data_IF_232344651428
#
_entry.id   IF_232344651428
#
_cell.length_a   1.000
_cell.length_b   1.000
_cell.length_c   1.000
_cell.angle_alpha   90.00
_cell.angle_beta   90.00
_cell.angle_gamma   90.00
#
_symmetry.space_group_name_H-M   'P 1'
#
loop_
_entity.id
_entity.type
_entity.pdbx_description
1 polymer ?
#
# COMPACT_ATOMS: atom_id res chain seq x y z
N UNK A 1 -1.79 24.79 -21.42
CA UNK A 1 -0.37 24.92 -21.02
C UNK A 1 -0.34 26.82 -20.83
N UNK A 2 0.64 26.87 -19.44
CA UNK A 2 1.00 28.41 -19.49
C UNK A 2 2.08 29.12 -20.10
N UNK A 3 1.86 29.26 -21.61
CA UNK A 3 2.90 29.31 -22.71
C UNK A 3 3.99 30.11 -22.73
N UNK A 4 3.41 31.71 -21.59
CA UNK A 4 3.83 32.37 -21.50
C UNK A 4 5.29 32.34 -20.91
N UNK A 5 4.79 30.94 -19.77
CA UNK A 5 6.12 31.10 -18.67
C UNK A 5 7.22 30.10 -18.86
N UNK A 6 6.39 29.28 -19.69
CA UNK A 6 7.61 28.77 -21.65
C UNK A 6 7.95 29.50 -21.88
N UNK A 7 7.77 30.01 -22.63
CA UNK A 7 8.78 31.25 -23.44
C UNK A 7 9.85 31.99 -22.52
N UNK A 8 9.18 32.08 -21.24
CA UNK A 8 10.33 33.11 -20.38
C UNK A 8 11.69 31.92 -20.14
N UNK A 9 10.88 31.06 -19.70
CA UNK A 9 12.01 29.58 -19.11
C UNK A 9 12.74 29.39 -20.18
N UNK A 10 12.67 29.31 -21.66
CA UNK A 10 13.28 28.99 -22.60
C UNK A 10 14.70 29.94 -23.18
N UNK A 11 13.71 31.44 -22.68
CA UNK A 11 14.42 32.57 -23.18
C UNK A 11 15.53 32.75 -22.47
N UNK A 12 15.62 32.49 -21.32
CA UNK A 12 16.38 32.59 -19.87
C UNK A 12 17.33 31.75 -20.01
N UNK A 13 17.02 30.13 -20.57
CA UNK A 13 17.70 29.04 -20.46
C UNK A 13 18.85 29.66 -21.65
N UNK A 14 18.65 29.94 -22.92
CA UNK A 14 18.93 30.30 -23.79
C UNK A 14 20.04 31.65 -23.58
N UNK A 15 19.78 32.78 -22.11
CA UNK A 15 20.30 33.44 -21.84
C UNK A 15 20.21 34.89 -23.33
N UNK A 16 19.04 34.82 -23.65
CA UNK A 16 18.49 35.68 -24.74
C UNK A 16 17.77 37.10 -23.77
N UNK A 17 17.67 38.11 -24.16
CA UNK A 17 17.14 39.43 -23.60
C UNK A 17 15.97 39.24 -23.77
N UNK A 18 14.66 39.83 -23.58
CA UNK A 18 13.09 40.25 -24.02
C UNK A 18 13.60 41.06 -24.87
N UNK A 19 14.14 42.14 -25.58
CA UNK A 19 14.35 42.30 -27.09
C UNK A 19 15.08 41.59 -28.33
N UNK A 20 15.41 40.95 -27.89
CA UNK A 20 16.26 39.77 -28.77
C UNK A 20 15.24 39.04 -29.24
N UNK A 21 14.42 38.66 -28.13
CA UNK A 21 13.49 37.51 -28.65
C UNK A 21 11.94 38.43 -29.30
N UNK A 22 12.02 39.59 -28.78
CA UNK A 22 10.33 40.09 -29.28
C UNK A 22 10.91 41.05 -30.48
N UNK A 23 12.38 41.39 -31.02
CA UNK A 23 12.59 41.77 -32.15
C UNK A 23 11.68 41.47 -33.33
N UNK A 24 11.12 42.39 -33.93
CA UNK A 24 10.46 41.96 -35.38
C UNK A 24 8.77 41.29 -34.92
N UNK A 25 8.41 41.18 -33.73
CA UNK A 25 7.17 40.41 -33.26
C UNK A 25 6.40 40.80 -32.41
N UNK A 26 6.80 41.61 -31.50
CA UNK A 26 5.70 42.20 -30.51
C UNK A 26 6.79 43.76 -29.76
N UNK A 27 5.86 44.51 -29.29
CA UNK A 27 6.96 45.26 -28.53
C UNK A 27 7.52 44.34 -26.82
N UNK A 28 8.56 44.60 -26.58
CA UNK A 28 8.81 44.37 -25.03
C UNK A 28 8.16 44.22 -24.33
N UNK A 29 7.52 45.45 -23.97
CA UNK A 29 6.04 45.07 -22.83
C UNK A 29 5.21 44.23 -23.19
N UNK A 30 4.92 44.05 -24.44
CA UNK A 30 3.87 43.17 -25.06
C UNK A 30 4.41 41.62 -24.41
N UNK A 31 5.82 41.22 -24.98
CA UNK A 31 6.43 40.19 -24.52
C UNK A 31 6.18 40.12 -23.15
N UNK A 32 6.81 41.12 -21.83
CA UNK A 32 6.97 40.68 -20.75
C UNK A 32 5.58 40.39 -20.35
N UNK A 33 4.56 41.24 -20.83
CA UNK A 33 2.83 40.63 -20.07
C UNK A 33 2.32 39.13 -20.84
N UNK A 34 3.20 38.79 -21.88
CA UNK A 34 2.78 37.13 -22.51
C UNK A 34 3.64 36.53 -21.60
N UNK A 35 4.65 36.57 -21.37
CA UNK A 35 5.58 35.99 -20.34
C UNK A 35 5.11 35.57 -18.96
N UNK A 36 4.15 36.73 -18.38
CA UNK A 36 3.84 36.80 -16.80
C UNK A 36 2.54 36.62 -16.92
N UNK A 37 2.16 35.62 -18.47
CA UNK A 37 0.44 35.05 -18.39
C UNK A 37 -0.45 36.03 -18.48
N UNK A 38 -0.07 37.59 -18.35
CA UNK A 38 -1.40 38.54 -18.01
C UNK A 38 -1.83 38.94 -19.16
N UNK A 39 -1.71 38.79 -20.23
CA UNK A 39 -2.04 38.52 -21.74
C UNK A 39 -2.16 37.85 -22.47
N UNK A 40 -2.99 37.05 -23.30
CA UNK A 40 -3.11 36.08 -24.16
C UNK A 40 -2.36 36.92 -25.91
N UNK A 41 -1.66 36.13 -26.41
CA UNK A 41 -1.36 36.83 -27.19
C UNK A 41 -1.48 36.02 -28.25
N UNK A 42 -2.29 36.36 -29.95
CA UNK A 42 -2.62 35.34 -30.76
C UNK A 42 -1.83 34.14 -30.96
N UNK A 43 -1.92 33.56 -32.13
CA UNK A 43 -1.57 32.02 -32.15
C UNK A 43 -0.19 32.60 -33.21
N UNK A 44 -0.55 33.45 -34.06
CA UNK A 44 0.80 33.64 -34.54
C UNK A 44 1.85 34.49 -34.19
N UNK A 45 1.87 35.59 -33.35
CA UNK A 45 2.79 36.02 -32.40
C UNK A 45 3.43 34.78 -31.26
N UNK A 46 2.80 33.70 -30.62
CA UNK A 46 3.33 32.74 -30.26
C UNK A 46 3.96 31.70 -30.98
N UNK A 47 3.61 31.70 -32.03
CA UNK A 47 4.21 30.76 -32.91
C UNK A 47 5.69 31.28 -33.37
N UNK A 48 5.61 32.47 -33.78
CA UNK A 48 6.81 33.70 -34.15
C UNK A 48 7.70 33.60 -32.52
N UNK A 49 7.40 33.85 -31.75
CA UNK A 49 8.06 33.53 -30.42
C UNK A 49 8.79 32.46 -29.79
N UNK A 50 8.36 31.69 -30.34
CA UNK A 50 8.58 30.01 -30.00
C UNK A 50 9.62 29.50 -31.22
N UNK A 51 9.41 30.01 -32.67
CA UNK A 51 10.61 29.70 -33.34
C UNK A 51 11.59 30.56 -33.55
N UNK A 52 11.77 31.47 -32.90
CA UNK A 52 12.87 32.28 -32.76
C UNK A 52 13.61 31.84 -31.33
N UNK A 53 12.55 30.63 -30.39
CA UNK A 53 13.92 30.58 -29.36
C UNK A 53 14.38 28.97 -30.00
N UNK A 54 13.82 28.63 -31.11
CA UNK A 54 14.28 27.16 -31.73
C UNK A 54 13.23 25.90 -31.38
N UNK A 55 12.22 26.49 -30.93
CA UNK A 55 11.21 25.52 -30.20
C UNK A 55 9.67 25.97 -31.57
N UNK A 56 9.42 24.68 -31.80
CA UNK A 56 8.51 24.21 -32.88
C UNK A 56 6.84 24.47 -31.80
N UNK A 57 5.89 25.05 -32.23
CA UNK A 57 4.73 25.09 -31.49
C UNK A 57 4.04 23.50 -31.81
N UNK A 58 4.28 22.45 -32.63
CA UNK A 58 3.63 21.64 -33.12
C UNK A 58 4.28 20.64 -31.80
N UNK A 59 5.38 20.94 -31.57
CA UNK A 59 6.38 19.69 -30.43
C UNK A 59 5.90 19.70 -29.38
N UNK A 60 5.87 20.90 -29.44
CA UNK A 60 5.63 21.33 -27.39
C UNK A 60 3.81 20.80 -27.37
N UNK A 61 2.77 21.05 -28.16
CA UNK A 61 1.61 20.48 -28.44
C UNK A 61 1.62 18.99 -28.38
N UNK A 62 2.22 18.60 -29.20
CA UNK A 62 2.69 16.97 -29.02
C UNK A 62 3.30 16.60 -27.85
N UNK A 63 4.14 17.33 -27.28
CA UNK A 63 4.46 17.20 -25.95
C UNK A 63 3.73 16.60 -24.98
N UNK A 64 2.51 17.79 -24.64
CA UNK A 64 1.66 17.63 -23.90
C UNK A 64 0.43 17.00 -24.16
N UNK A 65 0.21 16.44 -25.53
CA UNK A 65 -0.24 15.39 -25.37
C UNK A 65 0.19 13.88 -25.19
N UNK A 66 1.41 13.53 -25.47
CA UNK A 66 2.23 12.79 -25.07
C UNK A 66 2.18 12.57 -23.74
N UNK A 67 2.33 13.67 -22.65
CA UNK A 67 2.75 13.76 -21.29
C UNK A 67 1.08 13.25 -20.50
N UNK A 68 0.27 13.61 -21.01
CA UNK A 68 -0.91 12.95 -20.92
C UNK A 68 -1.49 11.50 -21.13
N UNK A 69 -1.10 11.31 -22.22
CA UNK A 69 -1.04 9.91 -22.62
C UNK A 69 0.06 8.95 -21.25
N UNK A 70 0.95 9.33 -21.10
CA UNK A 70 1.89 9.12 -20.11
C UNK A 70 1.26 8.68 -18.98
N UNK A 71 0.83 10.04 -18.15
CA UNK A 71 -0.15 9.46 -17.31
C UNK A 71 -1.14 8.51 -16.75
N UNK A 72 -2.19 8.42 -17.92
CA UNK A 72 -2.96 7.67 -18.19
C UNK A 72 -2.33 6.62 -18.32
N UNK A 73 -1.61 6.10 -19.66
CA UNK A 73 -0.69 4.92 -18.93
C UNK A 73 -0.05 4.30 -18.02
N UNK A 74 0.63 5.27 -16.96
CA UNK A 74 1.23 5.24 -15.68
C UNK A 74 -0.27 4.63 -14.35
N UNK A 75 -1.34 5.31 -14.82
CA UNK A 75 -2.57 5.06 -13.87
C UNK A 75 -2.64 3.39 -13.94
N UNK A 76 -3.03 3.15 -15.27
CA UNK A 76 -3.57 1.80 -15.76
C UNK A 76 -2.66 1.29 -15.40
N UNK A 77 -1.17 0.86 -15.41
CA UNK A 77 0.06 -0.03 -15.06
C UNK A 77 -0.23 -0.32 -13.78
N UNK A 78 -0.54 1.11 -12.91
CA UNK A 78 -0.49 1.01 -11.51
C UNK A 78 -1.40 0.23 -11.19
N UNK A 79 -2.91 0.53 -11.70
CA UNK A 79 -3.84 -0.81 -11.45
C UNK A 79 -4.31 -2.21 -11.91
N UNK A 80 -3.22 -2.26 -12.70
CA UNK A 80 -2.96 -3.71 -13.63
C UNK A 80 -1.91 -4.17 -12.67
N UNK A 81 -1.11 -3.98 -11.88
CA UNK A 81 0.57 -4.32 -11.19
C UNK A 81 1.50 -4.63 -11.95
N UNK A 82 1.61 -3.75 -13.15
CA UNK A 82 2.80 -4.04 -13.79
C UNK A 82 3.84 -2.60 -13.67
N UNK A 83 4.14 -3.64 -13.12
CA UNK A 83 5.77 -3.26 -12.28
C UNK A 83 6.60 -2.32 -12.88
N UNK A 84 7.24 -3.14 -14.46
CA UNK A 84 7.89 -2.73 -15.17
C UNK A 84 8.02 -1.57 -15.96
N UNK A 85 6.62 -1.88 -16.04
CA UNK A 85 6.24 -0.89 -17.40
C UNK A 85 5.60 0.57 -16.62
N UNK A 86 4.95 0.37 -15.32
CA UNK A 86 5.28 1.42 -14.36
C UNK A 86 6.44 2.35 -13.98
N UNK A 87 7.39 1.37 -13.76
CA UNK A 87 9.30 2.12 -13.79
C UNK A 87 9.17 2.64 -15.02
N UNK A 88 9.38 2.09 -16.53
CA UNK A 88 9.46 2.36 -17.67
C UNK A 88 8.85 4.07 -18.05
N UNK A 89 7.29 3.88 -17.80
CA UNK A 89 6.79 4.98 -18.09
C UNK A 89 7.38 6.48 -17.19
N UNK A 90 7.06 5.80 -15.87
CA UNK A 90 7.38 7.26 -14.97
C UNK A 90 9.55 7.61 -15.50
N UNK A 91 10.23 6.54 -15.86
CA UNK A 91 11.31 6.98 -16.43
C UNK A 91 10.51 8.19 -17.51
N UNK A 92 9.93 7.73 -18.36
CA UNK A 92 9.97 8.80 -19.62
C UNK A 92 8.89 9.96 -19.47
N UNK A 93 8.25 9.91 -18.06
CA UNK A 93 7.68 11.25 -17.69
C UNK A 93 8.83 12.21 -17.51
N UNK A 94 10.15 11.67 -16.62
CA UNK A 94 11.04 12.56 -15.85
C UNK A 94 11.46 12.97 -17.38
N UNK A 95 11.83 12.52 -18.55
CA UNK A 95 12.85 13.41 -19.58
C UNK A 95 11.31 14.52 -20.01
N UNK A 96 10.05 14.35 -19.14
CA UNK A 96 9.26 15.90 -19.87
C UNK A 96 9.21 16.79 -18.14
N UNK A 97 9.92 16.42 -17.43
CA UNK A 97 10.03 17.18 -15.98
C UNK A 97 10.01 18.63 -15.83
N UNK A 98 10.85 19.30 -17.33
CA UNK A 98 10.83 20.50 -17.08
C UNK A 98 9.58 21.31 -17.92
N UNK A 99 9.13 20.40 -18.41
CA UNK A 99 8.05 21.13 -19.81
C UNK A 99 6.45 20.76 -18.86
N UNK A 100 6.74 19.46 -18.07
CA UNK A 100 5.28 19.18 -17.07
C UNK A 100 5.47 20.81 -16.23
N UNK A 101 5.93 21.11 -15.97
CA UNK A 101 6.04 22.78 -14.86
C UNK A 101 5.25 23.66 -15.76
N UNK A 102 5.08 23.63 -16.91
CA UNK A 102 4.15 24.08 -17.68
C UNK A 102 2.72 24.20 -18.07
N UNK A 103 2.76 23.11 -18.00
CA UNK A 103 0.97 22.36 -18.40
C UNK A 103 0.40 22.33 -16.96
N UNK A 104 -1.20 22.45 -18.06
CA UNK A 104 -1.96 22.35 -16.65
C UNK A 104 -1.69 20.74 -16.21
N UNK A 105 -1.39 19.99 -16.62
CA UNK A 105 -0.95 18.40 -15.38
C UNK A 105 -0.05 18.06 -14.92
N UNK A 106 0.74 19.63 -14.48
CA UNK A 106 1.35 19.60 -13.22
C UNK A 106 1.14 18.82 -11.90
N UNK A 107 -0.11 19.40 -11.23
CA UNK A 107 -0.46 18.83 -10.31
C UNK A 107 -0.85 17.07 -10.28
N UNK A 108 -1.59 17.10 -11.26
CA UNK A 108 -1.91 15.31 -11.74
C UNK A 108 -0.38 14.44 -12.12
N UNK A 109 0.66 15.00 -12.43
CA UNK A 109 1.83 14.38 -12.37
C UNK A 109 2.13 14.41 -10.98
N UNK A 110 2.39 15.13 -10.36
CA UNK A 110 3.08 15.03 -8.52
C UNK A 110 2.07 14.05 -8.10
N UNK A 111 0.50 14.18 -8.23
CA UNK A 111 -0.04 13.15 -7.60
C UNK A 111 0.02 11.94 -8.27
N UNK A 112 0.15 11.44 -9.45
CA UNK A 112 0.82 10.48 -9.70
C UNK A 112 2.31 9.82 -9.42
N UNK A 113 2.95 10.74 -9.34
CA UNK A 113 4.51 10.29 -9.05
C UNK A 113 4.28 9.80 -7.14
N UNK A 114 3.54 11.34 -6.24
CA UNK A 114 3.06 10.43 -5.21
C UNK A 114 2.58 8.87 -5.15
N UNK A 115 1.21 8.64 -6.18
CA UNK A 115 1.04 7.27 -6.14
C UNK A 115 2.30 5.87 -6.32
N UNK A 116 2.67 6.44 -7.53
CA UNK A 116 4.12 5.58 -8.03
C UNK A 116 5.28 5.09 -6.98
N UNK A 117 5.17 6.17 -6.06
CA UNK A 117 5.99 6.13 -4.58
C UNK A 117 5.67 4.75 -3.87
N UNK A 118 4.46 5.16 -3.60
CA UNK A 118 3.31 3.87 -2.93
C UNK A 118 3.90 2.43 -3.57
N UNK A 119 3.14 2.82 -4.65
CA UNK A 119 3.55 1.50 -5.27
C UNK A 119 4.82 0.64 -5.20
N UNK A 120 6.06 1.28 -5.59
CA UNK A 120 7.05 0.74 -5.79
C UNK A 120 7.97 0.57 -4.56
N UNK A 121 6.86 1.04 -3.28
CA UNK A 121 7.58 1.24 -1.35
C UNK A 121 8.49 2.08 -1.34
N UNK A 122 8.50 3.07 -2.04
CA UNK A 122 9.42 3.81 -1.31
C UNK A 122 9.02 4.90 -0.79
N UNK A 123 8.52 4.48 0.32
CA UNK A 123 8.19 5.22 1.65
C UNK A 123 8.67 6.93 1.90
N UNK A 124 10.24 6.91 1.64
CA UNK A 124 10.96 7.89 1.75
C UNK A 124 10.18 9.07 0.88
N UNK A 125 10.39 8.53 -0.06
CA UNK A 125 10.24 9.39 -2.01
C UNK A 125 8.67 9.90 -1.38
N UNK A 126 7.70 9.12 -1.14
CA UNK A 126 6.27 9.39 -1.02
C UNK A 126 5.83 10.26 -0.31
N UNK A 127 6.94 10.25 1.30
CA UNK A 127 6.63 11.18 2.02
C UNK A 127 7.01 12.53 1.61
N UNK A 128 8.55 12.86 0.82
CA UNK A 128 8.61 14.13 0.68
C UNK A 128 7.93 14.93 -0.39
N UNK A 129 7.20 13.92 -1.17
CA UNK A 129 6.26 13.99 -2.12
C UNK A 129 5.11 14.66 -1.58
N UNK A 130 4.56 13.72 -0.89
CA UNK A 130 3.25 14.70 0.10
C UNK A 130 3.65 15.83 0.61
N UNK A 131 4.74 16.26 1.47
CA UNK A 131 4.97 17.62 2.07
C UNK A 131 5.07 18.46 0.89
N UNK A 132 5.51 18.18 -0.35
CA UNK A 132 5.31 18.97 -1.41
C UNK A 132 4.13 19.23 -1.89
N UNK A 133 3.16 18.36 -2.21
CA UNK A 133 1.45 18.55 -2.30
C UNK A 133 0.50 19.24 -1.44
N UNK A 134 0.74 18.65 -0.22
CA UNK A 134 0.76 19.97 0.86
C UNK A 134 0.52 21.25 0.52
N UNK A 135 1.70 21.80 0.72
CA UNK A 135 1.89 23.38 0.38
C UNK A 135 1.57 23.35 -0.92
N UNK A 136 1.20 22.73 -1.68
CA UNK A 136 0.14 23.46 -3.09
C UNK A 136 -1.15 23.27 -3.48
N UNK A 137 -1.74 22.10 -2.12
CA UNK A 137 -2.95 22.09 -1.99
C UNK A 137 -4.12 23.12 -2.32
N UNK A 138 -3.61 24.35 -2.22
CA UNK A 138 -4.80 25.17 -2.86
C UNK A 138 -5.25 25.44 -4.13
N UNK A 139 -3.93 25.07 -4.93
CA UNK A 139 -4.48 25.09 -6.46
C UNK A 139 -4.83 23.87 -6.96
N UNK A 140 -5.32 23.11 -6.23
CA UNK A 140 -5.97 21.89 -7.35
C UNK A 140 -7.21 22.32 -7.23
N UNK A 141 -7.37 21.08 -8.51
CA UNK A 141 -8.75 20.96 -8.96
C UNK A 141 -10.00 20.01 -7.87
N UNK A 142 -11.13 20.06 -8.62
CA UNK A 142 -12.05 19.26 -7.64
C UNK A 142 -11.14 17.37 -7.87
N UNK A 143 -10.99 17.01 -9.04
CA UNK A 143 -10.27 15.92 -9.16
C UNK A 143 -8.91 15.92 -8.27
N UNK A 144 -7.99 16.67 -8.51
CA UNK A 144 -6.88 16.54 -7.77
C UNK A 144 -6.92 16.44 -6.35
N UNK A 145 -8.18 17.07 -5.94
CA UNK A 145 -8.22 17.50 -4.44
C UNK A 145 -8.54 16.11 -3.83
N UNK A 146 -9.70 15.03 -4.48
CA UNK A 146 -10.03 14.00 -4.72
C UNK A 146 -9.32 13.11 -4.63
N UNK A 147 -7.60 12.60 -5.54
CA UNK A 147 -6.83 12.46 -5.82
C UNK A 147 -5.25 12.13 -4.40
N UNK A 148 -5.38 13.45 -4.16
CA UNK A 148 -4.87 13.36 -3.01
C UNK A 148 -5.48 13.47 -1.82
N UNK A 149 -6.50 13.21 -1.34
CA UNK A 149 -6.98 12.66 0.00
C UNK A 149 -6.95 11.16 -0.18
N UNK A 150 -7.17 10.49 -1.69
CA UNK A 150 -6.63 9.48 -1.98
C UNK A 150 -5.38 8.80 -1.33
N UNK A 151 -4.59 9.42 -1.98
CA UNK A 151 -2.74 8.97 -1.81
C UNK A 151 -2.49 9.38 -0.70
N UNK A 152 -3.35 10.31 -0.14
CA UNK A 152 -2.89 10.65 1.50
C UNK A 152 -3.48 9.50 2.04
N UNK A 153 -4.83 8.87 2.42
CA UNK A 153 -5.44 7.53 3.05
C UNK A 153 -3.98 6.41 2.68
N UNK A 154 -3.63 6.06 1.40
CA UNK A 154 -2.59 5.49 1.46
C UNK A 154 -1.21 5.58 1.82
N UNK A 155 -0.63 6.53 1.80
CA UNK A 155 0.67 6.48 2.85
C UNK A 155 -0.11 6.38 4.34
N UNK A 156 -0.75 6.51 4.78
CA UNK A 156 -1.60 6.20 6.43
C UNK A 156 -1.61 4.65 6.42
N UNK A 157 -1.74 4.25 5.75
CA UNK A 157 -1.96 2.52 5.50
C UNK A 157 -0.72 2.19 5.44
N UNK A 158 0.15 2.79 4.81
CA UNK A 158 1.67 2.62 4.66
C UNK A 158 2.56 2.79 6.19
N UNK A 159 2.25 4.01 7.08
CA UNK A 159 2.48 4.36 8.10
C UNK A 159 1.84 2.89 9.37
N UNK A 160 0.83 2.27 9.16
CA UNK A 160 -0.37 1.62 9.80
C UNK A 160 -1.42 2.32 10.17
N UNK A 161 -1.43 3.43 10.16
CA UNK A 161 -2.13 4.67 10.96
C UNK A 161 -3.92 4.51 10.09
N UNK A 162 -4.21 3.28 10.38
CA UNK A 162 -5.58 2.19 9.74
C UNK A 162 -6.71 3.23 9.98
N UNK A 163 -7.08 3.85 11.41
CA UNK A 163 -8.06 4.49 11.91
C UNK A 163 -8.18 6.01 11.32
N UNK A 164 -7.06 6.81 11.17
CA UNK A 164 -6.74 7.79 10.06
C UNK A 164 -7.36 7.18 8.82
N UNK A 165 -6.68 6.54 8.36
CA UNK A 165 -6.89 6.16 6.61
C UNK A 165 -8.20 5.91 6.33
N UNK A 166 -8.92 5.53 7.30
CA UNK A 166 -10.69 5.21 7.19
C UNK A 166 -11.43 6.09 7.44
N UNK A 167 -11.20 7.04 8.05
CA UNK A 167 -11.70 8.80 8.23
C UNK A 167 -11.92 9.17 6.94
N UNK A 168 -10.66 9.59 6.18
CA UNK A 168 -10.07 10.46 5.16
C UNK A 168 -11.12 9.42 3.85
N UNK A 169 -11.10 8.06 3.73
CA UNK A 169 -11.72 6.92 2.70
C UNK A 169 -13.23 7.55 2.82
N UNK A 170 -13.83 7.38 4.28
CA UNK A 170 -15.03 7.43 4.59
C UNK A 170 -15.38 9.13 3.84
N UNK A 171 -15.02 10.46 4.19
CA UNK A 171 -14.79 11.35 3.57
C UNK A 171 -14.95 11.55 2.25
N UNK A 172 -14.22 11.25 1.06
CA UNK A 172 -14.26 10.80 0.32
C UNK A 172 -15.50 10.14 -0.38
N UNK A 173 -16.13 9.07 0.06
CA UNK A 173 -17.23 8.60 -0.16
C UNK A 173 -18.22 9.41 0.12
N UNK A 174 -18.39 10.24 1.19
CA UNK A 174 -19.37 11.59 1.60
C UNK A 174 -19.26 12.54 -0.11
N UNK A 175 -18.35 12.98 0.03
CA UNK A 175 -17.92 14.21 -1.22
C UNK A 175 -18.06 13.90 -2.68
N UNK A 176 -17.45 12.62 -2.66
CA UNK A 176 -17.10 11.70 -4.37
C UNK A 176 -17.95 10.21 -4.42
N UNK A 177 -19.56 10.91 -4.37
CA UNK A 177 -20.30 9.39 -4.45
C UNK A 177 -19.65 8.89 -5.87
N UNK A 178 -19.32 9.36 -6.76
CA UNK A 178 -18.85 8.78 -8.17
C UNK A 178 -17.54 8.45 -8.41
N UNK A 179 -16.71 7.57 -7.88
CA UNK A 179 -15.26 7.55 -7.70
C UNK A 179 -14.57 6.96 -9.38
N UNK A 180 -15.32 6.77 -10.01
CA UNK A 180 -14.98 6.47 -11.70
C UNK A 180 -14.22 5.49 -11.77
N UNK A 181 -12.80 5.87 -12.44
CA UNK A 181 -12.03 4.69 -13.23
C UNK A 181 -11.06 3.72 -11.91
N UNK A 182 -11.45 4.29 -11.04
CA UNK A 182 -10.41 4.36 -9.62
C UNK A 182 -11.40 3.43 -8.60
N UNK A 183 -12.45 3.45 -8.72
CA UNK A 183 -13.55 2.77 -7.65
C UNK A 183 -12.95 1.35 -7.09
N UNK A 184 -12.32 0.27 -8.11
CA UNK A 184 -12.25 -0.90 -7.53
C UNK A 184 -11.22 -0.51 -6.82
N UNK A 185 -10.14 0.14 -7.18
CA UNK A 185 -8.96 0.06 -6.21
C UNK A 185 -9.54 0.87 -5.11
N UNK A 186 -9.74 1.86 -4.79
CA UNK A 186 -10.42 2.42 -3.70
C UNK A 186 -11.46 1.32 -3.12
N UNK A 187 -12.35 0.80 -3.11
CA UNK A 187 -12.89 -0.14 -2.56
C UNK A 187 -12.17 -1.61 -2.01
N UNK A 188 -11.14 -1.86 -2.68
CA UNK A 188 -9.98 -3.06 -2.40
C UNK A 188 -9.31 -2.27 -1.11
N UNK A 189 -8.48 -1.31 -1.34
CA UNK A 189 -7.89 -0.21 -0.01
C UNK A 189 -8.94 0.18 0.91
N UNK A 190 -9.95 0.47 0.87
CA UNK A 190 -11.13 0.57 2.04
C UNK A 190 -11.71 -0.63 2.53
N UNK A 191 -11.59 -1.94 1.77
CA UNK A 191 -12.05 -3.41 2.33
C UNK A 191 -10.58 -3.61 3.36
N UNK A 192 -8.99 -3.66 2.61
CA UNK A 192 -8.34 -4.15 3.75
C UNK A 192 -8.22 -3.17 4.85
N UNK A 193 -8.39 -1.46 5.04
CA UNK A 193 -8.57 -0.88 5.99
C UNK A 193 -9.30 -1.38 7.04
N UNK A 194 -10.53 -1.71 6.61
CA UNK A 194 -11.59 -2.32 7.34
C UNK A 194 -10.83 -3.56 8.01
N UNK A 195 -10.67 -4.44 7.29
CA UNK A 195 -9.73 -5.70 7.91
C UNK A 195 -9.39 -5.58 8.97
N UNK A 196 -8.12 -4.80 8.70
CA UNK A 196 -7.29 -4.70 9.79
C UNK A 196 -7.68 -3.62 11.12
N UNK A 197 -8.99 -2.99 10.76
CA UNK A 197 -10.02 -2.06 11.77
C UNK A 197 -10.48 -3.66 12.38
N UNK A 198 -10.63 -4.99 11.99
CA UNK A 198 -11.33 -6.03 12.78
C UNK A 198 -13.06 -5.75 12.29
N UNK A 199 -13.17 -4.39 11.94
CA UNK A 199 -14.63 -4.25 10.74
C UNK A 199 -14.92 -5.46 9.51
N UNK A 200 -15.06 -6.52 10.16
CA UNK A 200 -15.31 -7.60 8.95
C UNK A 200 -15.98 -7.51 8.33
N UNK A 201 -17.27 -7.30 9.02
CA UNK A 201 -18.57 -7.07 7.84
C UNK A 201 -18.31 -6.17 6.58
N UNK A 202 -18.32 -5.22 7.22
CA UNK A 202 -17.64 -3.87 6.34
C UNK A 202 -16.53 -4.31 5.00
N UNK A 203 -15.53 -4.71 5.62
CA UNK A 203 -14.13 -5.56 4.84
C UNK A 203 -14.96 -6.63 3.41
N UNK A 204 -15.38 -7.33 4.08
CA UNK A 204 -16.45 -8.25 3.45
C UNK A 204 -17.10 -7.50 1.93
N UNK A 205 -17.99 -6.11 2.30
CA UNK A 205 -18.98 -5.38 1.83
C UNK A 205 -18.14 -4.97 0.79
N UNK A 206 -17.00 -4.00 1.00
CA UNK A 206 -16.22 -3.13 -0.02
C UNK A 206 -15.17 -4.39 -0.68
N UNK A 207 -14.66 -5.51 -0.14
CA UNK A 207 -13.91 -6.22 -0.88
C UNK A 207 -15.11 -6.84 -2.05
N UNK A 208 -16.15 -7.39 -1.80
CA UNK A 208 -17.24 -7.59 -2.82
C UNK A 208 -17.05 -6.68 -3.76
N UNK A 209 -17.43 -5.54 -3.28
CA UNK A 209 -17.58 -4.05 -4.24
C UNK A 209 -16.29 -3.90 -5.22
N UNK A 210 -15.43 -3.73 -4.70
CA UNK A 210 -13.75 -4.25 -5.58
C UNK A 210 -13.82 -5.65 -6.55
N UNK A 211 -14.11 -6.50 -6.10
CA UNK A 211 -14.03 -7.65 -6.61
C UNK A 211 -14.71 -7.94 -8.16
N UNK A 212 -16.11 -7.35 -7.82
CA UNK A 212 -16.97 -6.89 -9.02
C UNK A 212 -16.88 -5.57 -10.29
N UNK A 213 -16.24 -4.81 -9.96
CA UNK A 213 -15.42 -3.73 -10.64
C UNK A 213 -14.34 -4.55 -11.47
N UNK A 214 -13.43 -5.78 -10.47
CA UNK A 214 -12.43 -5.87 -11.24
C UNK A 214 -12.56 -6.93 -12.30
N UNK A 215 -13.87 -7.81 -11.88
CA UNK A 215 -14.44 -8.60 -12.64
C UNK A 215 -14.87 -8.20 -14.44
N UNK A 216 -15.64 -7.04 -14.19
CA UNK A 216 -15.98 -6.29 -15.03
C UNK A 216 -14.80 -5.81 -16.17
N UNK A 217 -13.73 -5.21 -15.30
CA UNK A 217 -12.76 -4.83 -15.77
C UNK A 217 -11.42 -5.98 -16.68
N UNK A 218 -12.04 -7.37 -16.20
CA UNK A 218 -11.24 -8.58 -16.79
C UNK A 218 -10.13 -8.11 -15.60
N UNK A 219 -9.46 -7.34 -14.96
CA UNK A 219 -8.08 -7.63 -14.34
C UNK A 219 -8.02 -8.55 -13.52
N UNK A 220 -7.68 -9.51 -14.24
CA UNK A 220 -7.53 -11.23 -13.48
C UNK A 220 -6.20 -11.22 -12.24
N UNK A 221 -5.34 -10.16 -12.18
CA UNK A 221 -4.34 -10.29 -11.13
C UNK A 221 -5.07 -9.73 -9.83
N UNK A 222 -5.88 -8.23 -9.54
CA UNK A 222 -6.59 -8.34 -8.53
C UNK A 222 -7.77 -8.56 -8.51
N UNK A 223 -8.75 -9.49 -9.01
CA UNK A 223 -9.87 -10.29 -8.52
C UNK A 223 -9.13 -11.20 -7.72
N UNK A 224 -7.51 -12.07 -8.22
CA UNK A 224 -7.13 -13.15 -7.04
C UNK A 224 -6.42 -12.02 -5.88
N UNK A 225 -6.17 -11.08 -5.59
CA UNK A 225 -5.63 -10.57 -4.57
C UNK A 225 -7.03 -10.05 -3.52
N UNK A 226 -8.00 -9.62 -4.24
CA UNK A 226 -9.36 -9.23 -3.63
C UNK A 226 -9.75 -10.29 -3.17
N UNK A 227 -10.19 -11.48 -3.99
CA UNK A 227 -10.36 -12.90 -3.54
C UNK A 227 -9.39 -13.57 -2.84
N UNK A 228 -8.46 -13.50 -2.43
CA UNK A 228 -7.39 -13.73 -1.18
C UNK A 228 -8.01 -12.86 0.11
N UNK A 229 -8.05 -11.69 0.25
CA UNK A 229 -8.74 -10.49 1.39
C UNK A 229 -9.90 -10.96 1.95
N UNK A 230 -10.92 -11.68 0.28
CA UNK A 230 -12.35 -12.02 1.06
C UNK A 230 -11.87 -12.92 1.72
N UNK A 231 -11.35 -14.05 1.07
CA UNK A 231 -11.44 -15.64 1.70
C UNK A 231 -10.99 -15.44 3.12
N UNK A 232 -9.85 -14.64 3.87
CA UNK A 232 -9.05 -14.22 4.81
C UNK A 232 -10.73 -13.63 5.75
N UNK A 233 -11.15 -12.68 5.16
CA UNK A 233 -11.90 -12.04 5.78
C UNK A 233 -13.37 -12.70 6.69
N UNK A 234 -14.01 -13.94 5.17
CA UNK A 234 -14.93 -14.98 5.84
C UNK A 234 -14.57 -15.84 6.77
N UNK A 235 -13.14 -16.19 6.80
CA UNK A 235 -12.34 -16.72 7.76
C UNK A 235 -12.68 -16.53 9.20
N UNK A 236 -12.16 -15.04 9.53
CA UNK A 236 -12.37 -14.53 10.48
C UNK A 236 -13.74 -13.85 11.08
N UNK A 237 -14.24 -13.90 9.78
CA UNK A 237 -15.78 -13.85 10.03
C UNK A 237 -17.01 -15.19 10.42
N UNK A 238 -15.49 -16.21 10.81
CA UNK A 238 -16.04 -17.42 11.05
C UNK A 238 -17.07 -18.21 9.63
N UNK A 239 -17.01 -17.62 8.24
CA UNK A 239 -18.14 -18.21 7.36
C UNK A 239 -16.76 -18.93 6.65
N UNK A 240 -16.46 -20.13 7.07
CA UNK A 240 -15.58 -21.09 6.75
C UNK A 240 -15.50 -21.57 5.74
N UNK A 241 -17.42 -21.75 4.89
CA UNK A 241 -17.35 -22.72 3.77
C UNK A 241 -17.35 -21.88 2.36
N UNK A 242 -17.17 -20.84 2.48
CA UNK A 242 -17.36 -19.93 1.55
C UNK A 242 -15.64 -18.92 1.56
N UNK A 243 -15.12 -19.39 2.60
CA UNK A 243 -13.60 -19.04 2.40
C UNK A 243 -13.10 -19.97 2.11
N UNK A 244 -12.76 -21.58 2.39
CA UNK A 244 -12.91 -22.65 1.40
C UNK A 244 -12.62 -23.01 0.28
N UNK A 245 -13.83 -22.59 -0.53
CA UNK A 245 -14.32 -22.50 -1.45
C UNK A 245 -13.25 -21.68 -2.38
N UNK A 246 -13.20 -20.19 -2.25
CA UNK A 246 -12.49 -19.29 -2.73
C UNK A 246 -10.79 -19.71 -2.87
N UNK A 247 -10.58 -20.11 -1.48
CA UNK A 247 -9.36 -20.50 -1.90
C UNK A 247 -8.81 -21.95 -2.65
N UNK A 248 -9.58 -23.13 -2.98
CA UNK A 248 -9.45 -23.76 -3.04
C UNK A 248 -9.75 -23.26 -5.45
N UNK A 249 -10.68 -22.66 -5.69
CA UNK A 249 -10.69 -21.62 -6.29
C UNK A 249 -9.37 -20.97 -6.58
N UNK A 250 -8.70 -20.42 -6.02
CA UNK A 250 -7.57 -19.66 -6.24
C UNK A 250 -6.31 -20.46 -6.07
N UNK A 251 -6.32 -21.67 -5.74
CA UNK A 251 -5.29 -23.00 -5.90
C UNK A 251 -5.27 -23.17 -7.71
N UNK A 252 -6.50 -23.89 -7.79
CA UNK A 252 -6.71 -24.18 -8.99
C UNK A 252 -5.83 -22.60 -10.10
N UNK A 253 -6.52 -21.80 -9.94
CA UNK A 253 -6.46 -20.83 -10.63
C UNK A 253 -4.84 -20.12 -10.81
N UNK A 254 -4.09 -20.54 -9.81
CA UNK A 254 -2.90 -20.03 -9.58
C UNK A 254 -1.78 -20.68 -10.69
N UNK A 255 -2.45 -22.19 -10.31
CA UNK A 255 -1.91 -23.56 -11.22
C UNK A 255 -1.71 -23.46 -12.67
N UNK A 256 -3.12 -22.54 -13.19
CA UNK A 256 -3.24 -22.48 -14.51
C UNK A 256 -2.66 -21.31 -15.05
N UNK A 257 -1.97 -20.11 -14.79
CA UNK A 257 -2.17 -18.93 -14.64
C UNK A 257 -0.65 -19.01 -14.49
N UNK A 258 0.20 -20.06 -13.95
CA UNK A 258 1.67 -20.20 -13.28
C UNK A 258 2.16 -19.37 -12.35
N UNK A 259 1.10 -18.68 -11.70
CA UNK A 259 1.02 -17.48 -10.45
C UNK A 259 1.38 -18.11 -9.24
N UNK A 260 2.65 -19.14 -9.19
CA UNK A 260 3.11 -19.91 -8.49
C UNK A 260 4.16 -18.98 -7.51
N UNK A 261 4.38 -17.54 -7.55
CA UNK A 261 4.72 -16.57 -6.13
C UNK A 261 3.24 -16.32 -5.49
N UNK A 262 2.14 -16.83 -5.35
CA UNK A 262 1.05 -16.68 -4.70
C UNK A 262 1.03 -17.48 -3.80
N UNK A 263 1.40 -18.81 -4.35
CA UNK A 263 1.15 -20.22 -3.35
C UNK A 263 1.75 -20.02 -1.84
N UNK A 264 2.63 -19.61 -1.52
CA UNK A 264 3.00 -19.48 -0.19
C UNK A 264 1.74 -18.50 0.30
N UNK A 265 1.72 -17.60 0.04
CA UNK A 265 0.26 -16.59 1.00
C UNK A 265 -1.06 -17.12 0.75
N UNK A 266 -1.73 -18.16 -0.17
CA UNK A 266 -2.51 -18.87 -0.04
C UNK A 266 -2.63 -20.25 0.92
N UNK A 267 -1.26 -20.69 1.08
CA UNK A 267 -1.07 -22.11 2.19
C UNK A 267 -1.47 -21.37 3.17
N UNK A 268 -0.53 -19.85 3.56
CA UNK A 268 -0.44 -18.91 4.99
C UNK A 268 -1.84 -19.28 5.56
N UNK A 269 -2.31 -18.69 4.75
CA UNK A 269 -4.06 -17.86 4.78
C UNK A 269 -5.06 -19.16 5.15
N UNK A 270 -4.71 -20.45 4.20
CA UNK A 270 -5.47 -21.79 4.63
C UNK A 270 -5.07 -22.28 5.84
N UNK A 271 -3.40 -21.90 6.20
CA UNK A 271 -3.10 -22.75 7.57
C UNK A 271 -3.94 -22.03 8.92
N UNK A 272 -4.34 -20.27 8.68
CA UNK A 272 -4.42 -19.64 9.70
C UNK A 272 -6.01 -20.01 9.74
N UNK A 273 -6.69 -20.38 8.36
CA UNK A 273 -8.18 -20.71 8.23
C UNK A 273 -8.17 -22.12 9.23
N UNK A 274 -7.52 -22.65 9.09
CA UNK A 274 -7.84 -24.12 9.64
C UNK A 274 -7.00 -24.32 11.04
N UNK A 275 -6.44 -23.14 11.61
CA UNK A 275 -6.48 -22.82 12.81
C UNK A 275 -6.91 -21.98 13.68
N UNK A 276 -7.81 -21.24 13.03
CA UNK A 276 -9.23 -20.70 14.02
C UNK A 276 -10.27 -21.91 13.93
N UNK A 277 -10.37 -22.49 12.95
CA UNK A 277 -11.34 -23.32 12.90
C UNK A 277 -11.23 -24.30 14.35
N UNK A 278 -10.02 -24.53 14.64
CA UNK A 278 -9.37 -25.81 15.39
C UNK A 278 -8.93 -27.12 15.20
N UNK A 279 -8.59 -26.89 13.96
CA UNK A 279 -7.75 -28.34 13.28
C UNK A 279 -6.73 -28.18 13.05
N UNK A 280 -6.18 -28.67 14.28
CA UNK A 280 -4.48 -28.32 13.92
C UNK A 280 -3.72 -28.96 12.83
N UNK A 281 -3.87 -30.04 12.72
CA UNK A 281 -3.11 -31.14 12.03
C UNK A 281 -3.37 -30.51 10.74
N UNK A 282 -4.05 -30.07 9.93
CA UNK A 282 -4.66 -29.68 8.99
C UNK A 282 -3.72 -28.17 8.57
N UNK A 283 -3.70 -27.25 9.84
CA UNK A 283 -3.31 -25.97 9.66
C UNK A 283 -1.61 -26.13 9.65
N UNK A 284 -1.26 -27.45 10.34
CA UNK A 284 0.44 -27.80 10.14
C UNK A 284 0.46 -28.08 8.65
N UNK A 285 -0.25 -29.00 7.97
CA UNK A 285 0.25 -29.43 6.36
C UNK A 285 0.02 -28.06 5.97
N UNK A 286 -0.58 -26.91 5.78
CA UNK A 286 -0.54 -26.11 5.01
C UNK A 286 0.74 -25.07 5.59
N UNK A 287 1.14 -24.93 7.14
CA UNK A 287 1.98 -23.94 7.42
C UNK A 287 3.18 -24.30 6.54
N UNK A 288 3.31 -25.64 6.74
CA UNK A 288 4.51 -26.69 6.43
C UNK A 288 4.88 -26.18 4.57
N UNK A 289 4.29 -26.16 3.94
CA UNK A 289 4.33 -26.21 2.10
C UNK A 289 4.37 -24.64 2.38
N UNK A 290 3.50 -23.84 3.08
CA UNK A 290 4.04 -22.18 2.95
C UNK A 290 5.68 -21.93 3.25
N UNK A 291 5.82 -22.45 4.56
CA UNK A 291 6.96 -22.00 4.69
C UNK A 291 8.21 -22.76 4.01
N UNK A 292 7.73 -24.21 3.04
CA UNK A 292 8.55 -24.77 2.23
C UNK A 292 8.98 -24.01 0.46
N UNK A 293 8.35 -22.95 0.79
CA UNK A 293 7.86 -22.27 -0.31
C UNK A 293 8.11 -20.43 -0.32
N UNK A 294 8.68 -20.06 1.16
CA UNK A 294 8.87 -18.90 1.33
C UNK A 294 10.39 -18.50 1.43
N UNK A 295 10.69 -17.07 0.92
CA UNK A 295 12.21 -16.60 1.04
C UNK A 295 12.40 -16.04 2.45
N UNK A 296 13.83 -16.97 2.84
CA UNK A 296 14.08 -16.94 4.67
C UNK A 296 14.44 -15.47 4.98
N UNK A 297 14.23 -14.36 3.74
CA UNK A 297 14.70 -13.22 4.08
C UNK A 297 13.26 -11.94 3.89
N UNK A 298 12.34 -12.44 4.68
CA UNK A 298 11.04 -11.97 4.59
C UNK A 298 10.17 -11.90 5.82
N UNK A 299 9.22 -10.71 6.35
CA UNK A 299 8.58 -10.65 7.26
C UNK A 299 7.33 -11.78 7.57
N UNK A 300 6.81 -12.29 6.32
CA UNK A 300 5.98 -13.09 5.46
C UNK A 300 6.65 -14.53 6.03
N UNK A 301 7.75 -14.78 6.11
CA UNK A 301 8.40 -15.90 6.29
C UNK A 301 8.02 -16.15 8.31
N UNK A 302 8.38 -15.12 8.72
CA UNK A 302 8.84 -15.21 10.35
C UNK A 302 7.33 -15.29 10.88
N UNK A 303 6.62 -14.19 9.97
CA UNK A 303 5.32 -14.77 10.67
C UNK A 303 4.59 -16.05 10.42
N UNK A 304 4.94 -16.72 9.32
CA UNK A 304 4.98 -18.26 8.79
C UNK A 304 5.45 -19.52 10.00
N UNK A 305 6.32 -19.00 10.72
CA UNK A 305 7.19 -19.60 11.38
C UNK A 305 6.73 -19.48 12.40
N UNK A 306 6.24 -18.62 12.85
CA UNK A 306 5.46 -18.19 14.25
C UNK A 306 4.28 -18.96 14.01
N UNK A 307 3.41 -18.93 13.32
CA UNK A 307 2.39 -19.49 13.07
C UNK A 307 2.57 -20.93 13.32
N UNK A 308 3.26 -21.49 12.71
CA UNK A 308 3.82 -23.02 12.13
C UNK A 308 4.02 -23.42 13.59
N UNK A 309 5.15 -22.46 14.62
CA UNK A 309 5.48 -23.25 16.23
C UNK A 309 4.05 -23.24 16.39
N UNK A 310 3.54 -22.19 16.74
CA UNK A 310 2.28 -22.32 17.70
C UNK A 310 1.26 -23.73 17.44
N UNK A 311 1.14 -23.74 15.75
CA UNK A 311 0.55 -25.26 15.84
C UNK A 311 1.12 -26.13 16.38
N UNK A 312 2.47 -26.58 16.02
CA UNK A 312 3.15 -27.79 16.51
C UNK A 312 3.14 -27.46 18.26
N UNK A 313 3.04 -26.40 18.79
CA UNK A 313 3.08 -26.55 20.60
C UNK A 313 1.32 -26.67 20.70
N UNK A 314 -0.08 -26.44 20.10
CA UNK A 314 -0.90 -26.65 20.39
C UNK A 314 -1.29 -28.56 19.97
N UNK A 315 0.11 -28.85 18.72
CA UNK A 315 -0.46 -30.67 18.59
C UNK A 315 0.46 -31.06 19.60
N UNK A 316 0.62 -30.42 20.66
CA UNK A 316 2.00 -31.31 21.47
C UNK A 316 3.19 -31.94 21.11
N UNK A 317 3.66 -31.13 19.79
CA UNK A 317 4.82 -31.42 19.32
C UNK A 317 6.27 -30.73 19.74
N UNK A 318 6.16 -31.05 20.80
CA UNK A 318 7.21 -30.21 21.72
C UNK A 318 8.84 -30.01 21.04
N UNK A 319 9.53 -31.13 20.63
CA UNK A 319 10.72 -30.73 20.02
C UNK A 319 10.67 -29.95 18.47
N UNK A 320 9.84 -30.29 18.18
CA UNK A 320 9.67 -29.88 16.61
C UNK A 320 9.11 -28.08 17.01
N UNK A 321 8.16 -27.73 17.53
CA UNK A 321 7.93 -26.30 17.66
C UNK A 321 9.06 -25.53 18.48
N UNK A 322 10.63 -26.53 19.80
CA UNK A 322 11.12 -25.97 19.85
C UNK A 322 12.27 -25.66 18.76
N UNK A 323 12.12 -26.29 17.74
CA UNK A 323 13.45 -26.39 16.49
C UNK A 323 12.68 -25.12 15.29
N UNK A 324 11.32 -25.20 15.44
CA UNK A 324 10.96 -23.91 14.76
C UNK A 324 10.96 -22.37 15.62
N UNK A 325 10.56 -22.51 16.15
CA UNK A 325 11.01 -20.95 17.31
C UNK A 325 12.67 -21.05 17.47
N UNK A 326 13.31 -21.62 17.57
CA UNK A 326 14.74 -21.37 17.41
C UNK A 326 15.50 -20.95 16.02
N UNK A 327 14.56 -21.64 14.78
CA UNK A 327 15.07 -21.02 13.62
C UNK A 327 13.99 -19.51 13.81
N UNK A 328 13.32 -19.31 14.12
CA UNK A 328 12.17 -18.24 14.32
C UNK A 328 13.37 -16.79 14.93
N UNK A 329 13.80 -17.53 15.76
CA UNK A 329 14.26 -16.11 16.88
C UNK A 329 15.71 -15.70 16.23
N UNK A 330 16.78 -16.92 15.34
CA UNK A 330 17.81 -16.80 14.79
C UNK A 330 17.74 -16.17 13.80
N UNK A 331 16.72 -16.15 12.92
CA UNK A 331 16.20 -15.33 11.35
C UNK A 331 15.61 -13.85 11.81
N UNK A 332 14.88 -13.76 12.79
CA UNK A 332 14.59 -12.64 13.53
C UNK A 332 15.59 -11.69 14.09
N UNK A 333 16.34 -11.94 14.81
CA UNK A 333 18.30 -11.73 14.94
C UNK A 333 18.53 -11.23 13.61
N UNK A 334 18.59 -12.02 12.46
CA UNK A 334 19.36 -11.39 11.24
C UNK A 334 18.72 -10.37 10.51
N UNK A 335 17.42 -10.46 11.02
CA UNK A 335 16.46 -9.56 10.14
C UNK A 335 16.52 -7.92 11.27
N UNK A 336 16.60 -8.01 12.12
CA UNK A 336 16.58 -6.88 13.28
C UNK A 336 14.99 -6.56 13.59
N UNK A 337 14.50 -7.95 13.43
CA UNK A 337 13.00 -7.93 14.09
C UNK A 337 12.75 -8.25 15.17
N UNK A 338 12.76 -7.61 16.12
CA UNK A 338 12.21 -7.40 17.74
C UNK A 338 11.60 -8.55 18.17
N UNK A 339 10.13 -7.90 17.02
CA UNK A 339 8.76 -8.22 17.57
C UNK A 339 8.87 -9.93 17.43
N UNK A 340 9.25 -10.82 16.73
CA UNK A 340 9.35 -12.01 16.38
C UNK A 340 10.72 -12.56 17.60
N UNK A 341 11.89 -11.87 17.72
CA UNK A 341 12.71 -12.62 18.65
C UNK A 341 11.82 -12.26 20.10
N UNK A 342 10.65 -11.28 19.91
CA UNK A 342 10.20 -11.60 21.53
C UNK A 342 8.71 -13.06 21.60
N UNK A 343 8.46 -13.14 20.51
CA UNK A 343 7.21 -13.72 20.29
C UNK A 343 8.37 -15.72 20.61
N UNK A 344 8.83 -15.71 19.84
CA UNK A 344 10.10 -17.16 19.77
C UNK A 344 10.31 -16.89 21.16
N UNK A 345 10.98 -16.04 21.83
CA UNK A 345 11.67 -16.27 23.35
C UNK A 345 10.44 -16.67 24.09
N UNK A 346 9.45 -16.16 24.28
CA UNK A 346 8.37 -16.60 25.11
C UNK A 346 8.16 -18.24 24.86
N UNK A 347 7.37 -18.59 23.83
CA UNK A 347 7.23 -20.27 23.24
C UNK A 347 8.77 -21.19 24.05
N UNK A 348 9.88 -20.35 24.05
CA UNK A 348 10.88 -21.02 24.24
C UNK A 348 10.70 -21.47 25.69
N UNK A 349 10.52 -20.86 26.70
CA UNK A 349 10.38 -20.41 27.57
C UNK A 349 9.52 -21.34 28.15
N UNK A 350 8.08 -21.74 27.98
CA UNK A 350 6.99 -22.47 27.71
C UNK A 350 7.39 -23.93 27.50
N UNK A 351 8.00 -23.96 26.43
CA UNK A 351 8.42 -25.15 25.74
C UNK A 351 9.39 -26.35 26.89
N UNK A 352 10.45 -25.01 27.77
CA UNK A 352 11.56 -25.42 28.51
C UNK A 352 10.73 -25.82 29.76
N UNK A 353 9.32 -25.58 30.43
CA UNK A 353 9.38 -25.80 31.28
C UNK A 353 9.00 -24.47 32.30
N UNK A 354 9.64 -23.45 31.83
CA UNK A 354 10.08 -21.94 32.50
C UNK A 354 8.84 -21.14 32.71
N UNK A 355 7.81 -21.93 33.03
CA UNK A 355 6.30 -21.24 33.22
C UNK A 355 6.65 -19.97 33.43
N UNK A 356 6.78 -20.10 34.91
CA UNK A 356 6.87 -18.55 35.64
C UNK A 356 7.60 -17.26 35.20
N UNK A 357 8.79 -18.07 34.34
CA UNK A 357 9.80 -17.11 33.58
C UNK A 357 8.78 -16.55 32.45
N UNK A 358 8.34 -17.50 31.88
CA UNK A 358 7.21 -16.96 30.68
C UNK A 358 6.16 -16.44 31.03
N UNK A 359 5.96 -16.18 31.89
CA UNK A 359 4.84 -15.51 31.98
C UNK A 359 5.45 -14.21 33.06
N UNK A 360 6.74 -13.88 33.43
CA UNK A 360 7.33 -12.69 33.91
C UNK A 360 7.31 -11.93 32.62
N UNK A 361 7.99 -12.78 31.80
CA UNK A 361 8.63 -12.31 30.56
C UNK A 361 7.40 -11.59 29.63
N UNK A 362 6.31 -12.81 29.40
CA UNK A 362 5.23 -11.92 28.93
C UNK A 362 4.52 -10.43 29.67
N UNK A 363 4.14 -10.16 30.73
CA UNK A 363 3.81 -9.10 31.54
C UNK A 363 5.37 -8.23 31.36
N UNK A 364 6.05 -8.46 31.24
CA UNK A 364 7.48 -6.85 31.58
C UNK A 364 7.88 -6.97 30.49
N UNK A 365 7.74 -7.21 29.07
CA UNK A 365 8.70 -7.38 27.84
C UNK A 365 7.80 -7.08 26.58
N UNK A 366 6.57 -8.05 26.68
CA UNK A 366 5.65 -8.82 25.51
C UNK A 366 4.28 -7.43 25.41
N UNK A 367 3.86 -7.80 26.51
CA UNK A 367 2.88 -6.32 26.77
C UNK A 367 2.68 -5.22 26.76
N UNK A 368 3.47 -5.08 27.23
CA UNK A 368 4.36 -3.50 26.84
C UNK A 368 4.42 -2.94 25.58
N UNK A 369 5.35 -4.38 24.90
CA UNK A 369 5.61 -3.51 23.14
C UNK A 369 5.00 -3.95 22.31
N UNK A 370 3.73 -4.83 22.66
CA UNK A 370 2.32 -5.35 21.88
C UNK A 370 1.28 -4.20 22.31
N UNK A 371 1.30 -3.17 23.20
CA UNK A 371 0.16 -2.39 23.84
C UNK A 371 0.29 -1.51 22.66
N UNK A 372 1.49 -0.89 22.79
CA UNK A 372 2.12 0.68 21.58
C UNK A 372 1.93 0.21 19.78
N UNK A 373 1.57 -1.04 19.71
CA UNK A 373 1.52 -0.98 18.33
C UNK A 373 0.44 -1.57 17.48
N UNK A 374 -0.17 -0.83 17.20
CA UNK A 374 -1.40 -1.28 16.34
C UNK A 374 -1.84 -2.48 15.41
N UNK A 375 -0.24 -3.05 15.08
CA UNK A 375 -0.06 -4.26 14.05
C UNK A 375 -0.19 -5.46 15.13
N UNK A 376 0.19 -5.41 16.22
CA UNK A 376 0.11 -6.90 17.08
C UNK A 376 -1.28 -6.51 18.13
N UNK A 377 -2.00 -5.86 18.08
CA UNK A 377 -3.75 -5.78 18.66
C UNK A 377 -4.14 -6.82 18.84
N UNK A 378 -4.35 -7.86 17.99
CA UNK A 378 -5.21 -9.04 18.12
C UNK A 378 -3.57 -10.42 18.94
N UNK A 379 -2.57 -10.20 18.47
CA UNK A 379 -1.67 -11.10 19.08
C UNK A 379 -1.75 -10.21 20.97
N UNK A 380 -1.64 -8.81 21.03
CA UNK A 380 -1.58 -8.29 22.18
C UNK A 380 -2.80 -9.25 23.25
N UNK A 381 -3.87 -8.73 22.52
CA UNK A 381 -5.47 -9.51 23.30
C UNK A 381 -4.98 -10.90 23.82
N UNK A 382 -4.31 -11.59 23.25
CA UNK A 382 -4.37 -12.89 23.20
C UNK A 382 -2.59 -13.33 24.09
N UNK A 383 -2.26 -12.39 24.20
CA UNK A 383 -1.29 -12.63 25.42
C UNK A 383 -1.72 -12.04 26.38
N UNK A 384 -2.07 -11.02 26.83
CA UNK A 384 -3.19 -10.29 27.55
C UNK A 384 -4.39 -11.86 28.53
N UNK A 385 -4.86 -11.39 27.73
CA UNK A 385 -6.02 -12.91 27.99
C UNK A 385 -5.17 -14.50 28.65
N UNK A 386 -4.04 -14.67 28.00
CA UNK A 386 -3.23 -15.98 28.19
C UNK A 386 -2.68 -15.39 29.83
N UNK A 387 -2.24 -13.96 29.97
CA UNK A 387 -1.49 -14.02 31.02
C UNK A 387 -2.56 -13.42 32.20
N UNK A 388 -3.81 -13.41 32.11
CA UNK A 388 -4.99 -12.89 32.81
C UNK A 388 -5.66 -14.74 33.38
N UNK A 389 -5.86 -15.18 32.59
CA UNK A 389 -6.10 -17.11 32.71
C UNK A 389 -4.70 -17.35 33.91
N UNK A 390 -3.44 -17.24 33.36
CA UNK A 390 -2.21 -17.54 34.02
C UNK A 390 -2.64 -16.79 35.58
N UNK A 391 -2.97 -15.72 35.90
CA UNK A 391 -2.73 -15.14 37.38
C UNK A 391 -4.55 -15.65 38.00
N UNK A 392 -5.82 -15.83 36.91
CA UNK A 392 -6.46 -16.46 37.72
C UNK A 392 -6.32 -17.49 38.23
N UNK A 393 -5.44 -18.17 37.67
CA UNK A 393 -5.04 -20.03 38.28
C UNK A 393 -4.31 -19.80 39.16
N UNK A 394 -3.23 -18.83 39.50
CA UNK A 394 -2.79 -18.53 40.61
C UNK A 394 -3.66 -17.97 41.70
N UNK A 395 -4.30 -17.50 42.05
CA UNK A 395 -5.38 -17.00 42.46
C UNK A 395 -5.67 -14.99 42.55
N UNK A 396 -4.57 -14.69 42.18
CA UNK A 396 -4.45 -13.15 41.85
C UNK A 396 -5.36 -12.54 41.11
N UNK A 397 -6.77 -12.68 41.54
CA UNK A 397 -8.06 -11.88 41.23
C UNK A 397 -7.71 -10.40 40.83
N UNK A 398 -7.15 -9.71 41.32
CA UNK A 398 -6.68 -8.00 41.06
C UNK A 398 -5.69 -7.92 40.18
N UNK A 399 -4.84 -8.74 39.91
CA UNK A 399 -4.05 -8.78 38.56
C UNK A 399 -4.83 -9.56 37.40
N UNK A 400 -5.18 -10.08 37.31
CA UNK A 400 -6.10 -11.13 36.77
C UNK A 400 -6.97 -9.93 35.40
N UNK A 401 -8.11 -9.33 36.15
CA UNK A 401 -8.92 -7.99 35.63
C UNK A 401 -8.08 -7.23 35.10
N UNK A 402 -6.59 -6.77 35.74
CA UNK A 402 -5.78 -6.10 34.42
C UNK A 402 -6.01 -6.32 32.81
N UNK A 403 -5.90 -7.64 32.83
CA UNK A 403 -5.43 -8.43 31.18
C UNK A 403 -6.89 -9.06 30.33
N UNK A 404 -7.57 -8.88 31.38
CA UNK A 404 -9.18 -9.17 30.89
C UNK A 404 -10.41 -8.48 30.26
#
# INVERSE_FOLDING_TARGET
MKIGSLIKYYRTKLGMTQNEVAAGICSIPHLSKIENNNKEANCETIRLLLERLNINSRDVENSEHHIIKLLKDLQKQINYLENEKAIATMGLLKDYEEIIGFTESVYLYELYKLRYYVFINDYKMAEHQLKWLNAHRQNFSQHERYLHSYYYALVLITRGKYAEAAVELTQILYIHPELGSLEGEFYYHFSLIKGRLEETSQAIIYGRKALQFYKDQFNFKRIIYTSMSLALYYSQGKVFHEAIEIYEHLLRNVELLQLHQLLPAIYHNLGDLYQIRGEYESALVYFEKSASLMGKNSDNYLFCLYNLGITQYRLNQGEESIKTFTVLKEEAKKMKKISFNLFASFYLYLLKGEEKKAMGFLEGRLIPFTANNEEFKVIHQQFSYLLGEYYRQEKKFEKAIQFI
#
